data_IF_472834511075
#
_entry.id   IF_472834511075
#
_cell.length_a   1.000
_cell.length_b   1.000
_cell.length_c   1.000
_cell.angle_alpha   90.00
_cell.angle_beta   90.00
_cell.angle_gamma   90.00
#
_symmetry.space_group_name_H-M   'P 1'
#
loop_
_entity.id
_entity.type
_entity.pdbx_description
1 polymer ?
#
# COMPACT_ATOMS: atom_id res chain seq x y z
N UNK A 1 -25.81 8.38 4.77
CA UNK A 1 -25.34 6.95 4.49
C UNK A 1 -23.70 7.23 4.14
N UNK A 2 -23.15 7.51 5.10
CA UNK A 2 -21.59 8.06 4.62
C UNK A 2 -20.65 6.55 3.67
N UNK A 3 -19.94 6.84 3.04
CA UNK A 3 -19.41 6.11 1.97
C UNK A 3 -18.00 5.84 2.53
N UNK A 4 -17.19 4.38 2.22
CA UNK A 4 -16.56 4.77 3.21
C UNK A 4 -14.91 5.05 2.73
N UNK A 5 -15.20 5.79 3.35
CA UNK A 5 -13.60 6.86 3.48
C UNK A 5 -12.64 5.80 2.78
N UNK A 6 -12.41 5.98 1.70
CA UNK A 6 -10.65 5.48 0.39
C UNK A 6 -9.90 5.23 1.69
N UNK A 7 -9.01 4.52 2.05
CA UNK A 7 -7.93 4.73 2.44
C UNK A 7 -6.79 5.29 2.14
N UNK A 8 -6.84 6.52 3.06
CA UNK A 8 -5.84 7.87 2.96
C UNK A 8 -4.02 7.09 2.27
N UNK A 9 -4.29 5.62 2.57
CA UNK A 9 -2.90 4.98 1.89
C UNK A 9 -3.38 4.02 1.02
N UNK A 10 -2.89 4.49 -0.55
CA UNK A 10 -3.03 3.37 -1.16
C UNK A 10 -1.98 2.45 -1.10
N UNK A 11 -1.85 1.30 -0.71
CA UNK A 11 -1.31 0.51 -0.69
C UNK A 11 -0.01 0.26 0.61
N UNK A 12 -0.83 1.61 1.00
CA UNK A 12 0.34 2.01 1.99
C UNK A 12 1.23 2.96 2.19
N UNK A 13 0.88 3.71 0.91
CA UNK A 13 1.73 5.03 1.00
C UNK A 13 0.68 6.06 0.60
N UNK A 14 1.08 7.33 1.63
CA UNK A 14 0.20 8.37 1.42
C UNK A 14 0.46 8.89 -0.10
N UNK A 15 -0.41 9.51 -0.81
CA UNK A 15 -0.18 10.02 -2.07
C UNK A 15 0.75 11.00 -1.79
N UNK A 16 0.60 11.77 -0.44
CA UNK A 16 1.02 13.25 -0.34
C UNK A 16 3.16 12.83 0.31
N UNK A 17 2.45 11.90 0.46
CA UNK A 17 4.24 11.50 1.32
C UNK A 17 5.28 12.01 0.23
N UNK A 18 6.64 12.23 0.85
CA UNK A 18 7.69 12.01 -0.22
C UNK A 18 8.20 10.91 -0.73
N UNK A 19 7.77 9.46 -0.12
CA UNK A 19 7.91 8.41 -0.20
C UNK A 19 7.15 7.81 -1.52
N UNK A 20 6.10 8.59 -2.01
CA UNK A 20 5.03 8.49 -3.12
C UNK A 20 5.99 9.37 -4.39
N UNK A 21 6.19 10.43 -4.35
CA UNK A 21 7.49 10.78 -5.36
C UNK A 21 8.19 10.48 -5.64
N UNK A 22 9.29 9.93 -4.33
CA UNK A 22 10.54 8.86 -5.30
C UNK A 22 10.04 7.62 -5.73
N UNK A 23 9.20 7.06 -5.14
CA UNK A 23 8.97 5.33 -6.53
C UNK A 23 8.05 5.91 -7.72
N UNK A 24 7.23 7.24 -7.90
CA UNK A 24 6.80 7.67 -9.04
C UNK A 24 8.57 7.64 -9.70
N UNK A 25 9.57 8.69 -9.19
CA UNK A 25 10.85 9.18 -10.06
C UNK A 25 11.92 7.82 -10.64
N UNK A 26 11.43 6.72 -9.94
CA UNK A 26 11.63 5.25 -10.21
C UNK A 26 11.32 4.25 -10.61
N UNK A 27 10.19 5.02 -11.46
CA UNK A 27 9.25 4.41 -12.65
C UNK A 27 8.37 3.52 -12.08
N UNK A 28 7.98 3.52 -10.86
CA UNK A 28 6.46 2.88 -10.53
C UNK A 28 5.53 3.62 -10.09
N UNK A 29 4.08 3.04 -11.11
CA UNK A 29 3.21 3.61 -11.17
C UNK A 29 2.16 3.12 -10.02
N UNK A 30 1.18 4.28 -9.76
CA UNK A 30 -0.17 4.01 -8.95
C UNK A 30 -0.87 3.16 -9.36
N UNK A 31 -0.66 1.94 -8.53
CA UNK A 31 -1.69 0.64 -8.51
C UNK A 31 -0.87 -0.34 -9.01
N UNK A 32 0.42 -0.27 -9.72
CA UNK A 32 1.07 -1.73 -9.85
C UNK A 32 2.08 -2.35 -8.82
N UNK A 33 2.16 -3.65 -8.83
CA UNK A 33 2.97 -4.18 -8.36
C UNK A 33 4.73 -3.99 -8.42
N UNK A 34 5.17 -3.95 -7.25
CA UNK A 34 6.64 -4.07 -7.45
C UNK A 34 7.50 -5.36 -8.55
N UNK A 35 8.70 -4.83 -8.98
CA UNK A 35 9.75 -6.18 -9.36
C UNK A 35 9.04 -5.48 -11.10
N UNK A 36 10.10 -6.31 -12.09
CA UNK A 36 10.03 -5.89 -13.48
C UNK A 36 8.67 -6.26 -14.24
N UNK A 37 8.01 -7.38 -13.86
CA UNK A 37 6.86 -7.71 -14.14
C UNK A 37 5.49 -7.50 -13.50
N UNK A 38 5.73 -6.07 -12.30
CA UNK A 38 4.51 -6.01 -11.53
C UNK A 38 4.12 -6.96 -11.03
N UNK A 39 4.71 -8.07 -10.65
CA UNK A 39 4.74 -9.21 -9.88
C UNK A 39 4.44 -8.96 -8.08
N UNK A 40 4.75 -7.81 -7.80
CA UNK A 40 4.52 -7.61 -6.53
C UNK A 40 3.19 -7.32 -5.44
N UNK A 41 3.60 -7.29 -4.54
CA UNK A 41 2.54 -7.04 -3.31
C UNK A 41 2.02 -5.92 -3.64
N UNK A 42 0.49 -5.73 -4.23
CA UNK A 42 -0.27 -4.37 -4.49
C UNK A 42 -0.91 -3.75 -2.72
N UNK A 43 -0.45 -4.69 -1.81
CA UNK A 43 -1.30 -4.67 -0.34
C UNK A 43 -0.26 -4.54 0.62
N UNK A 44 0.26 -3.79 1.79
CA UNK A 44 0.55 -4.51 2.61
C UNK A 44 0.30 -5.77 3.46
N UNK A 45 0.80 -6.51 3.85
CA UNK A 45 0.62 -7.71 4.66
C UNK A 45 -0.29 -7.58 5.71
N UNK A 46 -1.88 -8.20 6.05
CA UNK A 46 -2.05 -7.78 7.27
C UNK A 46 -1.69 -8.65 7.97
N UNK A 47 -1.08 -8.40 9.70
CA UNK A 47 -1.33 -9.69 10.11
C UNK A 47 -2.02 -9.63 11.34
N UNK A 48 -2.73 -11.07 11.43
CA UNK A 48 -3.59 -11.20 12.96
C UNK A 48 -2.88 -11.55 14.34
N UNK A 49 -3.08 -10.85 14.92
CA UNK A 49 -2.21 -11.22 16.62
C UNK A 49 -2.99 -12.09 16.78
N UNK A 50 -2.27 -13.54 17.38
CA UNK A 50 -2.96 -14.41 17.81
C UNK A 50 -2.81 -14.29 19.52
N UNK A 51 -3.66 -14.38 20.38
CA UNK A 51 -3.67 -13.76 22.02
C UNK A 51 -4.38 -14.79 22.64
N UNK A 52 -4.28 -16.12 22.11
CA UNK A 52 -4.46 -17.51 22.54
C UNK A 52 -3.47 -17.32 23.48
N UNK A 53 -3.48 -17.04 25.05
CA UNK A 53 -2.65 -17.53 26.07
C UNK A 53 -3.60 -16.71 27.44
N UNK A 54 -4.19 -17.30 28.01
CA UNK A 54 -4.60 -17.09 29.28
C UNK A 54 -4.14 -18.11 29.36
#
# INVERSE_FOLDING_TARGET
MAAPEAPLCYVGVARQSAAFRLMKQMGWEEGEGLGKDKQGIKGHVRVKNKQDTT
#
